data_IF_838161450038
#
_entry.id   IF_838161450038
#
_cell.length_a   1.000
_cell.length_b   1.000
_cell.length_c   1.000
_cell.angle_alpha   90.00
_cell.angle_beta   90.00
_cell.angle_gamma   90.00
#
_symmetry.space_group_name_H-M   'P 1'
#
loop_
_entity.id
_entity.type
_entity.pdbx_description
1 polymer ?
#
# COMPACT_ATOMS: atom_id res chain seq x y z
N UNK A 1 -4.86 -5.02 6.82
CA UNK A 1 -4.36 -3.84 6.86
C UNK A 1 -4.95 -2.22 6.67
N UNK A 2 -4.85 -1.29 7.75
CA UNK A 2 -5.25 -0.03 6.51
C UNK A 2 -3.87 0.99 6.82
N UNK A 3 -3.34 1.38 5.69
CA UNK A 3 -2.41 2.69 5.41
C UNK A 3 -2.92 4.21 4.61
N UNK A 4 -2.57 5.24 5.19
CA UNK A 4 -3.00 6.22 5.12
C UNK A 4 -1.84 6.81 4.73
N UNK A 5 -1.69 8.19 3.63
CA UNK A 5 -0.83 8.80 3.32
C UNK A 5 -1.15 10.44 3.19
N UNK A 6 0.08 11.42 3.63
CA UNK A 6 -0.11 12.46 3.31
C UNK A 6 0.56 13.08 2.20
N UNK A 7 -0.10 13.63 0.71
CA UNK A 7 0.63 14.17 -0.27
C UNK A 7 0.44 15.50 -0.38
N UNK A 8 1.84 16.01 -0.80
CA UNK A 8 1.80 17.18 -0.62
C UNK A 8 1.16 17.84 -2.13
N UNK A 9 1.08 19.09 -2.60
CA UNK A 9 0.82 19.76 -3.80
C UNK A 9 1.37 19.34 -4.88
N UNK A 10 2.92 19.35 -4.76
CA UNK A 10 3.27 18.30 -5.67
C UNK A 10 3.30 16.63 -6.41
N UNK A 11 2.27 15.99 -5.68
CA UNK A 11 2.36 14.80 -5.61
C UNK A 11 3.44 13.94 -5.00
N UNK A 12 4.47 14.27 -4.11
CA UNK A 12 4.95 13.70 -2.99
C UNK A 12 4.44 13.16 -2.08
N UNK A 13 4.74 12.10 -1.31
CA UNK A 13 4.44 11.45 -0.43
C UNK A 13 5.11 11.93 1.14
N UNK A 14 4.62 12.55 1.71
CA UNK A 14 5.21 13.93 2.98
C UNK A 14 5.10 13.12 4.21
N UNK A 15 4.03 12.31 4.48
CA UNK A 15 4.10 10.99 5.79
C UNK A 15 3.43 9.74 4.81
N UNK A 16 3.77 9.09 6.11
CA UNK A 16 2.59 7.45 5.79
C UNK A 16 2.54 6.88 6.97
N UNK A 17 1.30 6.14 7.83
CA UNK A 17 0.70 5.77 8.65
C UNK A 17 -0.29 4.66 7.95
N UNK A 18 -0.05 3.34 8.92
CA UNK A 18 -0.17 2.58 9.39
C UNK A 18 -0.99 1.72 10.68
N UNK A 19 -2.38 1.16 10.75
CA UNK A 19 -2.40 0.15 11.34
C UNK A 19 -2.73 -0.83 11.42
N UNK A 20 -2.01 -2.13 11.69
CA UNK A 20 -2.58 -3.71 11.09
C UNK A 20 -2.63 -4.44 12.23
N UNK A 21 -2.69 -5.69 12.32
CA UNK A 21 -3.00 -6.94 13.01
C UNK A 21 -2.87 -7.85 12.24
N UNK A 22 -1.74 -8.58 13.15
CA UNK A 22 -0.99 -9.72 12.30
C UNK A 22 0.44 -9.99 12.98
N UNK A 23 0.91 -11.44 12.49
CA UNK A 23 1.83 -11.90 12.43
C UNK A 23 3.21 -10.65 12.28
N UNK A 24 4.41 -10.97 13.43
CA UNK A 24 5.57 -10.02 12.94
C UNK A 24 5.67 -9.82 11.72
N UNK A 25 5.99 -10.60 11.07
CA UNK A 25 6.09 -10.73 9.18
C UNK A 25 5.42 -9.08 8.75
N UNK A 26 3.77 -9.66 9.00
CA UNK A 26 3.05 -8.45 8.31
C UNK A 26 3.58 -7.17 8.91
N UNK A 27 3.44 -7.00 10.35
CA UNK A 27 3.89 -5.68 10.93
C UNK A 27 5.05 -5.23 10.36
N UNK A 28 6.13 -6.00 10.42
CA UNK A 28 7.44 -5.54 9.85
C UNK A 28 7.31 -5.13 7.77
N UNK A 29 6.44 -5.83 7.36
CA UNK A 29 6.23 -6.13 5.74
C UNK A 29 5.46 -4.55 5.89
N UNK A 30 4.83 -4.00 6.57
CA UNK A 30 3.62 -3.10 6.38
C UNK A 30 4.73 -1.77 7.25
N UNK A 31 5.70 -1.73 8.18
CA UNK A 31 6.70 -0.72 8.53
C UNK A 31 7.40 -0.37 7.39
N UNK A 32 8.02 -1.61 6.53
CA UNK A 32 8.79 -0.86 5.67
C UNK A 32 8.26 -0.62 4.55
N UNK A 33 7.29 -0.76 3.73
CA UNK A 33 6.27 -0.45 3.25
C UNK A 33 6.36 1.23 3.58
N UNK A 34 5.62 1.70 4.55
CA UNK A 34 5.48 3.24 5.10
C UNK A 34 6.98 3.57 4.79
N UNK A 35 7.78 3.32 5.26
CA UNK A 35 9.23 3.68 4.88
C UNK A 35 9.20 4.17 3.25
N UNK A 36 9.33 3.21 2.74
CA UNK A 36 9.57 2.84 1.47
C UNK A 36 9.01 4.06 0.33
N UNK A 37 7.77 4.57 0.90
CA UNK A 37 6.82 4.93 0.36
C UNK A 37 6.99 6.39 0.38
N UNK A 38 7.86 6.94 1.80
CA UNK A 38 7.83 8.47 2.23
C UNK A 38 9.14 8.94 1.30
N UNK A 39 8.33 10.16 0.95
CA UNK A 39 9.34 11.14 -0.19
C UNK A 39 9.49 10.65 -1.70
N UNK A 40 8.41 9.41 -1.64
CA UNK A 40 8.49 9.39 -3.20
C UNK A 40 6.86 9.96 -3.97
N UNK A 41 6.93 10.43 -5.33
CA UNK A 41 5.88 10.53 -5.60
C UNK A 41 4.48 9.17 -5.65
N UNK A 42 3.56 9.86 -5.73
CA UNK A 42 2.24 8.36 -5.94
C UNK A 42 2.43 7.44 -7.06
N UNK A 43 2.88 7.64 -8.09
CA UNK A 43 3.35 7.02 -9.43
C UNK A 43 4.13 5.80 -8.80
N UNK A 44 5.53 6.42 -8.40
CA UNK A 44 7.19 5.76 -8.32
C UNK A 44 6.36 4.75 -6.93
N UNK A 45 5.55 5.53 -6.03
CA UNK A 45 4.98 4.77 -4.93
C UNK A 45 4.26 2.85 -5.37
N UNK A 46 3.38 3.60 -6.46
CA UNK A 46 2.69 2.56 -7.21
C UNK A 46 3.42 1.25 -7.62
N UNK A 47 4.97 1.67 -7.98
CA UNK A 47 5.33 0.69 -8.65
C UNK A 47 6.19 -0.36 -7.91
N UNK A 48 6.15 -0.18 -6.60
CA UNK A 48 6.58 -1.02 -5.32
C UNK A 48 5.80 -2.36 -5.17
N UNK A 49 6.59 -3.58 -5.43
CA UNK A 49 6.10 -4.83 -5.36
C UNK A 49 5.97 -5.55 -4.48
N UNK A 50 5.35 -6.83 -3.73
CA UNK A 50 5.65 -7.31 -3.33
C UNK A 50 6.76 -8.32 -2.81
N UNK A 51 7.16 -8.75 -4.00
CA UNK A 51 8.61 -9.44 -4.39
C UNK A 51 9.43 -8.70 -3.88
N UNK A 52 9.90 -7.20 -4.21
CA UNK A 52 10.79 -6.85 -3.21
C UNK A 52 11.04 -6.36 -1.91
N UNK A 53 9.76 -6.22 -1.28
CA UNK A 53 9.27 -5.93 0.21
C UNK A 53 9.67 -7.68 0.93
N UNK A 54 9.34 -8.51 0.32
CA UNK A 54 9.58 -9.92 0.34
C UNK A 54 11.23 -9.81 0.49
N UNK A 55 11.81 -10.19 -0.49
CA UNK A 55 13.45 -10.02 -0.74
C UNK A 55 14.44 -9.44 0.46
N UNK A 56 13.82 -7.94 0.61
CA UNK A 56 14.45 -7.32 1.55
C UNK A 56 14.41 -7.86 2.78
N UNK A 57 12.85 -8.26 3.44
CA UNK A 57 12.67 -8.73 4.83
C UNK A 57 13.29 -10.72 4.68
N UNK A 58 13.62 -10.91 3.81
CA UNK A 58 14.23 -12.02 3.45
C UNK A 58 12.64 -13.32 3.87
N UNK A 59 11.66 -12.80 3.34
CA UNK A 59 10.82 -13.60 3.77
C UNK A 59 10.86 -15.30 3.29
N UNK A 60 10.53 -16.15 4.13
CA UNK A 60 10.30 -17.57 3.54
C UNK A 60 8.75 -17.79 2.45
N UNK A 61 8.95 -18.84 1.78
CA UNK A 61 7.41 -18.85 0.38
C UNK A 61 6.47 -18.71 1.37
N UNK A 62 6.37 -19.05 2.91
CA UNK A 62 5.31 -19.30 3.35
C UNK A 62 4.46 -18.19 3.95
N UNK A 63 5.47 -16.96 4.23
CA UNK A 63 5.25 -15.78 4.64
C UNK A 63 4.62 -14.62 3.51
N UNK A 64 4.96 -14.99 2.28
CA UNK A 64 4.55 -14.32 0.78
C UNK A 64 3.26 -13.22 1.04
N UNK A 65 2.61 -13.89 2.26
CA UNK A 65 1.04 -13.22 2.11
C UNK A 65 1.52 -11.52 2.70
N UNK A 66 2.08 -11.64 3.50
CA UNK A 66 2.54 -10.45 4.34
C UNK A 66 3.02 -9.23 3.34
N UNK A 67 4.16 -9.30 2.51
CA UNK A 67 4.49 -8.69 1.37
C UNK A 67 3.49 -8.09 0.26
N UNK A 68 2.31 -9.01 0.10
CA UNK A 68 1.48 -8.84 -0.46
C UNK A 68 0.27 -7.90 0.25
N UNK A 69 0.42 -8.44 1.48
CA UNK A 69 -0.74 -7.30 2.19
C UNK A 69 -0.58 -5.85 2.64
N UNK A 70 1.23 -6.09 2.33
CA UNK A 70 2.13 -4.28 2.63
C UNK A 70 1.45 -3.67 0.82
N UNK A 71 1.85 -4.17 -0.31
CA UNK A 71 1.91 -3.89 -1.57
C UNK A 71 0.27 -3.49 -1.98
N UNK A 72 -0.80 -4.76 -1.67
CA UNK A 72 -2.39 -3.57 -1.43
C UNK A 72 -2.70 -2.69 -1.03
N UNK A 73 -2.41 -2.35 0.02
CA UNK A 73 -2.61 -1.22 0.95
C UNK A 73 -2.09 -0.36 0.56
N UNK A 74 -0.59 0.04 -0.15
CA UNK A 74 -0.22 0.93 -0.94
C UNK A 74 -1.02 1.51 -2.14
N UNK A 75 -1.32 0.32 -2.87
CA UNK A 75 -2.46 0.81 -3.45
C UNK A 75 -3.27 1.02 -3.69
N UNK A 76 -4.03 0.64 -2.50
CA UNK A 76 -5.64 0.98 -1.88
C UNK A 76 -5.88 2.43 -1.42
N UNK A 77 -4.47 2.44 -1.03
CA UNK A 77 -4.19 3.88 -0.37
C UNK A 77 -4.33 5.04 -1.19
N UNK A 78 -3.16 4.91 -2.24
CA UNK A 78 -2.82 5.44 -3.33
C UNK A 78 -3.89 5.83 -4.30
N UNK A 79 -5.10 4.94 -4.58
CA UNK A 79 -6.14 5.14 -5.46
C UNK A 79 -6.83 5.77 -4.62
N UNK A 80 -7.24 5.75 -3.65
CA UNK A 80 -8.09 6.34 -2.49
C UNK A 80 -7.54 7.95 -3.14
N UNK A 81 -6.44 8.13 -3.20
CA UNK A 81 -6.38 9.24 -3.07
C UNK A 81 -5.89 10.10 -4.30
N UNK A 82 -6.16 9.03 -5.43
CA UNK A 82 -6.04 9.40 -6.40
C UNK A 82 -8.24 9.74 -7.10
N UNK A 83 -8.90 9.11 -6.03
CA UNK A 83 -10.33 9.24 -6.51
C UNK A 83 -10.73 10.96 -5.89
N UNK A 84 -9.75 11.17 -4.97
CA UNK A 84 -10.22 12.55 -3.56
C UNK A 84 -9.59 13.40 -4.62
N UNK A 85 -9.03 13.19 -5.78
CA UNK A 85 -8.50 14.23 -6.27
C UNK A 85 -9.37 14.45 -7.65
N UNK A 86 -9.72 13.26 -7.97
CA UNK A 86 -10.88 13.38 -9.27
C UNK A 86 -12.17 13.19 -9.08
N UNK A 87 -12.80 13.37 -8.29
CA UNK A 87 -14.35 12.56 -7.87
C UNK A 87 -15.49 12.81 -8.92
N UNK A 88 -14.78 12.41 -9.87
CA UNK A 88 -15.53 12.22 -11.72
C UNK A 88 -15.26 11.25 -12.45
N UNK A 89 -14.72 10.20 -11.83
CA UNK A 89 -14.44 9.34 -12.41
C UNK A 89 -14.30 7.90 -11.38
N UNK A 90 -15.35 7.41 -11.76
CA UNK A 90 -15.56 5.63 -11.55
C UNK A 90 -15.67 5.62 -10.10
N UNK A 91 -17.32 5.02 -10.04
CA UNK A 91 -18.08 4.05 -9.09
C UNK A 91 -17.46 2.73 -9.38
N UNK A 92 -17.13 2.03 -8.49
CA UNK A 92 -16.09 0.48 -8.07
C UNK A 92 -17.51 -0.15 -8.36
N UNK A 93 -17.83 -0.95 -9.81
CA UNK A 93 -18.35 -1.88 -9.59
C UNK A 93 -18.45 -2.44 -8.64
N UNK A 94 -19.55 -2.88 -7.91
CA UNK A 94 -19.47 -4.16 -7.06
C UNK A 94 -19.78 -5.22 -7.75
N UNK A 95 -18.33 -6.16 -8.01
CA UNK A 95 -18.48 -7.58 -8.22
C UNK A 95 -19.19 -8.53 -6.53
N UNK A 96 -20.55 -8.81 -6.97
CA UNK A 96 -21.28 -9.53 -6.59
C UNK A 96 -20.30 -10.62 -6.22
N UNK A 97 -20.45 -11.08 -5.29
CA UNK A 97 -19.55 -12.39 -5.01
C UNK A 97 -20.69 -13.32 -4.65
N UNK A 98 -21.47 -13.62 -5.83
CA UNK A 98 -21.62 -15.35 -6.31
C UNK A 98 -21.19 -16.12 -5.85
N UNK A 99 -21.55 -17.21 -4.64
CA UNK A 99 -21.54 -18.70 -4.58
C UNK A 99 -21.33 -18.73 -2.89
#
# INVERSE_FOLDING_TARGET
>A
MKLQVEVDKNGKIIDARFKTFGCGSAIASSSLATEWIKGKTVDEAMKIRNTDIAKELCLPPVKLHCSMLAEDAIKAALADYKLKQNPKKEEPEKKAAKA
#
